data_IF_550368694615
#
_entry.id   IF_550368694615
#
_cell.length_a   1.000
_cell.length_b   1.000
_cell.length_c   1.000
_cell.angle_alpha   90.00
_cell.angle_beta   90.00
_cell.angle_gamma   90.00
#
_symmetry.space_group_name_H-M   'P 1'
#
loop_
_entity.id
_entity.type
_entity.pdbx_description
1 polymer ?
#
# COMPACT_ATOMS: atom_id res chain seq x y z
N UNK A 1 -25.46 33.83 -53.60
CA UNK A 1 -25.39 32.23 -53.69
C UNK A 1 -24.92 31.68 -52.53
N UNK A 2 -25.53 30.72 -51.73
CA UNK A 2 -25.05 29.80 -51.13
C UNK A 2 -24.20 29.13 -49.77
N UNK A 3 -24.56 29.49 -48.77
CA UNK A 3 -23.39 29.29 -47.57
C UNK A 3 -24.07 28.04 -47.36
N UNK A 4 -22.66 27.51 -46.62
CA UNK A 4 -22.78 26.26 -45.99
C UNK A 4 -22.66 26.29 -44.79
N UNK A 5 -23.42 26.46 -43.89
CA UNK A 5 -23.57 26.08 -42.75
C UNK A 5 -22.94 24.87 -41.93
N UNK A 6 -22.06 24.50 -41.51
CA UNK A 6 -21.14 23.31 -41.12
C UNK A 6 -21.38 23.49 -39.42
N UNK A 7 -22.58 22.86 -39.08
CA UNK A 7 -22.23 23.18 -37.32
C UNK A 7 -22.01 21.71 -36.76
N UNK A 8 -20.71 21.15 -36.52
CA UNK A 8 -20.84 20.01 -35.75
C UNK A 8 -21.02 20.15 -34.27
N UNK A 9 -21.90 18.95 -34.27
CA UNK A 9 -22.03 18.76 -33.25
C UNK A 9 -21.02 18.27 -32.24
N UNK A 10 -20.63 18.45 -31.07
CA UNK A 10 -19.90 17.66 -30.17
C UNK A 10 -20.29 17.63 -29.24
N UNK A 11 -20.85 16.23 -29.05
CA UNK A 11 -21.51 15.32 -28.45
C UNK A 11 -21.20 14.69 -27.11
N UNK A 12 -21.13 15.54 -25.69
CA UNK A 12 -21.02 15.09 -24.34
C UNK A 12 -20.40 13.84 -24.29
N UNK A 13 -19.66 13.32 -24.63
CA UNK A 13 -19.38 12.22 -23.52
C UNK A 13 -17.80 12.06 -22.11
N UNK A 14 -18.68 13.05 -21.18
CA UNK A 14 -17.24 13.36 -20.49
C UNK A 14 -17.84 12.93 -19.11
N UNK A 15 -18.56 11.83 -18.77
CA UNK A 15 -19.72 11.88 -17.65
C UNK A 15 -18.95 10.20 -16.93
N UNK A 16 -18.12 9.95 -17.08
CA UNK A 16 -18.37 8.38 -16.46
C UNK A 16 -16.34 8.21 -16.00
N UNK A 17 -15.82 9.07 -15.67
CA UNK A 17 -14.06 8.55 -15.25
C UNK A 17 -14.20 9.17 -13.95
N UNK A 18 -14.99 9.92 -13.29
CA UNK A 18 -14.95 10.17 -11.92
C UNK A 18 -15.45 10.28 -10.46
N UNK A 19 -16.31 8.92 -10.84
CA UNK A 19 -16.58 8.09 -9.50
C UNK A 19 -15.82 6.96 -9.53
N UNK A 20 -14.93 6.43 -9.73
CA UNK A 20 -14.02 5.12 -9.51
C UNK A 20 -12.57 5.84 -8.32
N UNK A 21 -12.86 6.95 -8.37
CA UNK A 21 -11.17 7.25 -7.00
C UNK A 21 -11.91 7.61 -5.77
N UNK A 22 -13.52 7.94 -5.90
CA UNK A 22 -14.08 8.36 -4.62
C UNK A 22 -14.06 7.20 -3.27
N UNK A 23 -13.90 6.11 -3.93
CA UNK A 23 -14.36 4.70 -3.10
C UNK A 23 -13.02 4.27 -2.30
N UNK A 24 -12.06 4.66 -2.59
CA UNK A 24 -10.00 4.27 -2.24
C UNK A 24 -10.22 5.14 -0.88
N UNK A 25 -10.68 6.24 -1.09
CA UNK A 25 -10.99 7.07 0.59
C UNK A 25 -11.26 6.86 1.87
N UNK A 26 -12.36 5.78 1.34
CA UNK A 26 -13.31 5.71 2.25
C UNK A 26 -12.96 4.65 3.42
N UNK A 27 -12.15 3.95 3.15
CA UNK A 27 -11.13 3.04 4.06
C UNK A 27 -9.84 3.14 4.55
N UNK A 28 -9.36 4.16 4.56
CA UNK A 28 -8.46 4.76 5.76
C UNK A 28 -8.77 5.78 7.26
N UNK A 29 -10.37 5.76 7.29
CA UNK A 29 -10.74 6.19 8.36
C UNK A 29 -11.36 5.42 9.68
N UNK A 30 -11.30 3.95 9.07
CA UNK A 30 -12.05 2.68 10.14
C UNK A 30 -10.96 2.55 11.11
N UNK A 31 -10.04 2.72 10.85
CA UNK A 31 -9.21 2.29 12.04
C UNK A 31 -8.36 2.99 13.26
N UNK A 32 -9.14 4.67 13.82
CA UNK A 32 -9.04 5.55 14.82
C UNK A 32 -10.04 4.99 16.07
N UNK A 33 -10.41 3.54 16.25
CA UNK A 33 -10.89 3.12 17.35
C UNK A 33 -9.55 3.24 18.15
N UNK A 34 -9.56 4.17 19.46
CA UNK A 34 -8.30 3.82 20.29
C UNK A 34 -8.69 2.15 21.19
N UNK A 35 -9.16 1.28 20.57
CA UNK A 35 -9.97 0.16 21.32
C UNK A 35 -8.71 -0.24 22.08
N UNK A 36 -8.88 -1.80 22.78
CA UNK A 36 -7.88 -2.63 23.47
C UNK A 36 -7.85 -3.39 22.19
N UNK A 37 -6.52 -4.03 21.37
CA UNK A 37 -5.91 -4.61 20.47
C UNK A 37 -5.76 -6.31 21.53
N UNK A 38 -7.17 -7.25 20.64
CA UNK A 38 -7.88 -8.44 21.46
C UNK A 38 -6.56 -9.29 20.09
N UNK A 39 -7.13 -11.07 20.63
CA UNK A 39 -6.13 -11.99 19.32
C UNK A 39 -7.44 -11.45 18.09
N UNK A 40 -8.61 -11.36 18.36
CA UNK A 40 -9.32 -11.22 17.01
C UNK A 40 -8.35 -10.01 15.81
N UNK A 41 -8.69 -8.84 16.85
CA UNK A 41 -7.92 -7.78 16.09
C UNK A 41 -6.49 -7.71 15.46
N UNK A 42 -5.62 -8.28 16.44
CA UNK A 42 -4.42 -8.81 16.01
C UNK A 42 -4.05 -9.82 14.95
N UNK A 43 -5.14 -10.67 14.43
CA UNK A 43 -5.36 -11.20 13.49
C UNK A 43 -5.74 -11.12 12.23
N UNK A 44 -6.63 -9.72 12.61
CA UNK A 44 -6.72 -8.83 10.97
C UNK A 44 -5.49 -8.16 10.93
N UNK A 45 -5.31 -7.62 11.81
CA UNK A 45 -4.24 -6.67 11.50
C UNK A 45 -2.68 -6.99 11.30
N UNK A 46 -2.76 -8.53 11.42
CA UNK A 46 -1.69 -9.54 10.79
C UNK A 46 -2.10 -9.97 8.94
N UNK A 47 -3.27 -9.95 9.17
CA UNK A 47 -3.72 -9.86 7.52
C UNK A 47 -3.64 -9.09 6.36
N UNK A 48 -3.82 -7.56 7.74
CA UNK A 48 -3.32 -6.42 6.68
C UNK A 48 -1.77 -6.15 6.28
N UNK A 49 -1.08 -6.59 7.31
CA UNK A 49 0.17 -6.56 6.64
C UNK A 49 0.84 -7.64 5.85
N UNK A 50 0.00 -8.74 6.00
CA UNK A 50 0.63 -9.46 5.06
C UNK A 50 0.60 -9.33 3.37
N UNK A 51 -1.05 -8.36 3.26
CA UNK A 51 -1.35 -7.76 2.40
C UNK A 51 -0.65 -6.30 1.63
N UNK A 52 -0.36 -6.30 2.57
CA UNK A 52 0.97 -4.22 2.42
C UNK A 52 2.14 -5.33 1.76
N UNK A 53 2.73 -6.27 2.25
CA UNK A 53 3.61 -7.30 2.41
C UNK A 53 3.64 -7.40 0.56
N UNK A 54 2.81 -8.22 0.58
CA UNK A 54 2.39 -8.93 -1.02
C UNK A 54 2.38 -8.18 -2.26
N UNK A 55 1.82 -6.70 -1.83
CA UNK A 55 1.76 -5.77 -2.83
C UNK A 55 2.80 -5.03 -3.02
N UNK A 56 3.31 -4.84 -2.26
CA UNK A 56 5.20 -4.55 -2.08
C UNK A 56 6.01 -5.52 -2.89
N UNK A 57 5.49 -6.97 -2.58
CA UNK A 57 6.76 -7.72 -3.61
C UNK A 57 6.23 -7.75 -4.87
N UNK A 58 5.10 -7.68 -5.40
CA UNK A 58 4.63 -7.41 -6.75
C UNK A 58 5.06 -6.27 -7.72
N UNK A 59 5.29 -5.18 -7.08
CA UNK A 59 5.68 -3.78 -7.28
C UNK A 59 7.28 -4.25 -6.86
N UNK A 60 8.09 -4.40 -6.07
CA UNK A 60 9.07 -4.63 -6.45
C UNK A 60 10.06 -5.84 -7.67
N UNK A 61 9.11 -6.50 -7.88
CA UNK A 61 9.03 -7.34 -8.95
C UNK A 61 8.85 -7.28 -10.42
N UNK A 62 7.89 -6.11 -10.30
CA UNK A 62 7.71 -5.19 -11.85
C UNK A 62 9.10 -4.41 -11.88
N UNK A 63 9.69 -4.02 -10.40
CA UNK A 63 10.86 -3.07 -10.60
C UNK A 63 11.74 -3.81 -11.24
N UNK A 64 12.20 -4.66 -10.81
CA UNK A 64 13.11 -5.67 -11.16
C UNK A 64 13.04 -6.15 -12.67
N UNK A 65 11.93 -6.30 -13.43
CA UNK A 65 11.57 -6.87 -14.08
C UNK A 65 11.34 -6.08 -15.29
N UNK A 66 11.50 -4.66 -14.84
CA UNK A 66 11.84 -3.34 -15.67
C UNK A 66 10.55 -3.19 -15.95
N UNK A 67 9.13 -3.75 -15.44
CA UNK A 67 7.56 -3.05 -15.79
C UNK A 67 7.14 -2.74 -15.64
N UNK A 68 7.68 -1.53 -14.92
CA UNK A 68 7.21 -0.19 -14.41
C UNK A 68 8.11 1.23 -14.55
N UNK A 69 7.38 2.29 -14.65
CA UNK A 69 8.00 3.33 -14.34
C UNK A 69 8.23 3.64 -13.18
N UNK A 70 9.78 4.49 -13.26
CA UNK A 70 10.03 4.83 -11.93
C UNK A 70 9.30 5.65 -11.09
N UNK A 71 8.87 6.76 -11.60
CA UNK A 71 7.62 7.60 -10.92
C UNK A 71 6.83 6.72 -10.17
N UNK A 72 5.93 5.69 -11.12
CA UNK A 72 5.41 4.85 -10.15
C UNK A 72 5.44 4.20 -9.41
N UNK A 73 6.66 3.57 -9.46
CA UNK A 73 7.08 2.75 -8.57
C UNK A 73 7.90 3.48 -7.10
N UNK A 74 8.35 4.48 -7.67
CA UNK A 74 8.55 5.33 -6.27
C UNK A 74 6.80 5.91 -5.10
N UNK A 75 6.18 6.28 -6.24
CA UNK A 75 4.57 6.86 -5.20
C UNK A 75 3.97 5.28 -4.68
N UNK A 76 3.96 4.32 -5.70
CA UNK A 76 3.49 3.26 -4.92
C UNK A 76 4.10 2.60 -3.88
N UNK A 77 5.53 2.36 -3.88
CA UNK A 77 6.34 2.59 -2.54
C UNK A 77 6.24 3.29 -1.45
N UNK A 78 6.21 4.78 -1.97
CA UNK A 78 6.14 5.73 -0.40
C UNK A 78 4.70 5.25 0.07
N UNK A 79 3.45 4.98 -0.47
CA UNK A 79 2.14 4.68 -0.27
C UNK A 79 2.55 3.79 0.80
N UNK A 80 2.71 2.47 0.37
CA UNK A 80 3.11 1.44 0.89
C UNK A 80 3.96 1.42 2.29
N UNK A 81 5.15 2.40 2.22
CA UNK A 81 5.52 2.88 3.12
C UNK A 81 5.11 3.33 4.43
N UNK A 82 4.14 4.47 3.97
CA UNK A 82 3.36 5.26 4.72
C UNK A 82 2.23 4.56 5.98
N UNK A 83 1.54 3.78 5.03
CA UNK A 83 0.69 2.63 5.56
C UNK A 83 1.57 1.94 6.44
N UNK A 84 2.48 1.20 5.99
CA UNK A 84 3.31 0.19 7.18
C UNK A 84 4.19 1.14 8.04
N UNK A 85 4.39 2.05 8.31
CA UNK A 85 4.65 3.07 9.37
C UNK A 85 3.67 3.25 10.27
N UNK A 86 2.87 3.91 9.78
CA UNK A 86 1.45 4.28 10.74
C UNK A 86 0.77 3.12 11.42
N UNK A 87 0.62 1.92 10.83
CA UNK A 87 0.22 0.30 11.20
C UNK A 87 1.35 0.31 12.21
N UNK A 88 2.73 0.35 12.34
CA UNK A 88 3.63 0.29 13.13
C UNK A 88 3.37 1.03 14.14
N UNK A 89 3.41 2.43 14.22
CA UNK A 89 3.36 3.37 15.36
C UNK A 89 1.50 3.26 16.40
N UNK A 90 0.47 2.42 14.98
CA UNK A 90 -0.71 2.40 15.90
C UNK A 90 -0.79 1.24 16.66
N UNK A 91 0.13 0.11 16.65
CA UNK A 91 -0.03 -1.06 17.39
C UNK A 91 1.02 -0.66 18.60
N UNK A 92 1.76 0.26 18.73
CA UNK A 92 3.00 0.73 19.26
C UNK A 92 2.23 1.44 20.63
N UNK A 93 1.09 1.61 20.22
CA UNK A 93 0.49 3.10 21.22
C UNK A 93 -1.17 2.32 21.35
N UNK A 94 -1.32 1.36 20.74
CA UNK A 94 -2.58 0.83 21.47
C UNK A 94 -2.54 0.15 22.85
N UNK A 95 -3.29 -0.09 23.49
CA UNK A 95 -3.74 -0.92 24.93
C UNK A 95 -3.65 -2.31 24.37
N UNK A 96 -3.34 -3.24 24.83
CA UNK A 96 -3.72 -4.79 24.68
C UNK A 96 -4.20 -5.49 25.65
N UNK A 97 -4.90 -6.72 25.60
CA UNK A 97 -5.34 -7.64 26.41
C UNK A 97 -4.17 -8.16 27.03
N UNK A 98 -3.99 -8.46 28.51
CA UNK A 98 -2.88 -9.41 28.97
C UNK A 98 -2.87 -10.43 28.11
N UNK A 99 -1.38 -10.73 28.11
CA UNK A 99 -0.87 -12.03 27.37
C UNK A 99 -1.08 -12.27 26.03
N UNK A 100 -1.20 -10.97 25.30
CA UNK A 100 -0.84 -10.86 23.75
C UNK A 100 0.09 -9.25 23.65
N UNK A 101 0.84 -9.08 24.36
CA UNK A 101 1.94 -8.10 24.62
C UNK A 101 3.25 -8.17 23.23
N UNK A 102 3.77 -9.29 23.36
CA UNK A 102 4.64 -9.88 23.00
C UNK A 102 4.51 -9.56 21.61
N UNK A 103 3.04 -10.60 21.30
CA UNK A 103 2.77 -10.48 19.88
C UNK A 103 2.74 -9.59 19.12
N UNK A 104 1.86 -8.66 19.96
CA UNK A 104 1.68 -6.72 19.59
C UNK A 104 2.84 -5.87 19.02
N UNK A 105 3.65 -6.38 19.91
CA UNK A 105 5.11 -5.75 19.70
C UNK A 105 5.87 -6.42 18.50
N UNK A 106 5.50 -7.71 18.82
CA UNK A 106 6.83 -8.41 17.36
C UNK A 106 5.79 -7.53 15.99
N UNK A 107 4.50 -7.82 16.13
CA UNK A 107 3.89 -7.32 14.85
C UNK A 107 3.92 -5.47 14.57
N UNK A 108 4.61 -5.06 15.50
CA UNK A 108 4.61 -3.24 15.23
C UNK A 108 6.42 -3.46 14.78
N UNK A 109 7.12 -4.36 15.12
CA UNK A 109 8.35 -4.33 14.46
C UNK A 109 8.38 -5.05 13.12
N UNK A 110 7.78 -5.97 12.96
CA UNK A 110 7.56 -6.45 11.44
C UNK A 110 6.93 -5.31 10.41
N UNK A 111 5.96 -4.71 11.02
CA UNK A 111 5.36 -3.33 10.33
C UNK A 111 6.18 -2.52 10.02
N UNK A 112 7.61 -2.00 11.06
CA UNK A 112 8.42 -1.07 11.16
C UNK A 112 9.65 -1.71 9.94
N UNK A 113 10.13 -2.95 9.96
CA UNK A 113 10.73 -3.61 8.78
C UNK A 113 10.49 -3.28 7.63
N UNK A 114 8.76 -3.90 7.68
CA UNK A 114 8.31 -3.73 6.31
C UNK A 114 8.40 -2.16 5.42
N UNK A 115 7.93 -0.96 6.60
CA UNK A 115 8.02 -0.01 5.98
C UNK A 115 9.58 0.51 5.40
N UNK A 116 10.48 -0.02 6.02
CA UNK A 116 11.98 0.53 5.88
C UNK A 116 12.63 -0.44 4.69
N UNK A 117 12.28 -1.70 4.54
CA UNK A 117 12.20 -2.34 2.87
C UNK A 117 11.60 -1.97 2.25
N UNK A 118 10.58 -1.36 2.26
CA UNK A 118 9.53 -0.42 0.50
C UNK A 118 10.64 1.15 0.48
N UNK A 119 10.94 1.36 2.08
CA UNK A 119 11.52 2.90 1.87
C UNK A 119 12.98 2.12 0.91
N UNK A 120 13.62 1.30 0.90
CA UNK A 120 14.77 1.34 0.03
C UNK A 120 14.39 0.89 -1.50
N UNK A 121 13.22 1.06 -1.67
CA UNK A 121 12.79 0.26 -3.15
C UNK A 121 11.79 1.87 -3.58
N UNK A 122 11.59 2.75 -2.29
CA UNK A 122 10.99 4.06 -2.91
C UNK A 122 12.51 5.27 -2.95
N UNK A 123 13.55 4.60 -2.46
CA UNK A 123 14.69 5.36 -2.77
C UNK A 123 15.47 5.43 -4.14
N UNK A 124 15.31 3.77 -4.49
CA UNK A 124 16.09 3.03 -5.82
C UNK A 124 15.05 2.71 -6.69
N UNK A 125 13.85 3.10 -7.38
CA UNK A 125 12.96 3.11 -7.67
C UNK A 125 12.90 2.43 -9.57
N UNK A 126 14.27 2.40 -9.89
CA UNK A 126 15.03 1.93 -11.13
C UNK A 126 15.93 0.72 -11.39
N UNK A 127 16.48 0.54 -9.93
CA UNK A 127 17.39 -0.49 -9.43
C UNK A 127 16.64 -1.49 -9.64
N UNK A 128 16.99 -2.65 -10.67
CA UNK A 128 16.89 -3.76 -10.74
C UNK A 128 16.88 -5.06 -9.22
N UNK A 129 18.68 -4.55 -9.29
CA UNK A 129 19.15 -5.48 -8.09
C UNK A 129 18.37 -4.94 -6.83
N UNK A 130 17.95 -3.67 -6.31
CA UNK A 130 17.21 -3.66 -5.54
C UNK A 130 16.01 -4.24 -5.37
N UNK A 131 15.32 -3.91 -6.44
CA UNK A 131 13.73 -4.32 -6.73
C UNK A 131 13.96 -5.91 -6.46
N UNK A 132 14.65 -6.97 -7.13
CA UNK A 132 14.85 -8.17 -6.94
C UNK A 132 15.18 -8.44 -5.11
N UNK A 133 15.73 -8.04 -4.51
CA UNK A 133 16.28 -8.17 -3.22
C UNK A 133 15.21 -7.91 -1.99
N UNK A 134 14.25 -6.49 -2.63
CA UNK A 134 13.26 -5.89 -2.10
C UNK A 134 12.24 -7.07 -1.87
N UNK A 135 11.73 -7.82 -3.16
CA UNK A 135 10.94 -8.78 -3.76
C UNK A 135 11.08 -9.86 -2.88
N UNK A 136 12.01 -10.29 -2.54
CA UNK A 136 12.51 -11.87 -2.23
C UNK A 136 12.90 -11.73 -0.35
N UNK A 137 12.65 -10.19 0.05
CA UNK A 137 12.49 -9.98 1.47
C UNK A 137 11.07 -9.85 1.62
N UNK A 138 10.55 -9.11 1.02
CA UNK A 138 9.01 -8.63 1.33
C UNK A 138 7.61 -10.20 1.47
N UNK A 139 8.26 -11.11 0.25
CA UNK A 139 8.04 -12.32 -0.04
C UNK A 139 7.94 -13.15 1.19
N UNK A 140 8.74 -13.18 2.07
CA UNK A 140 8.96 -13.79 3.41
C UNK A 140 8.52 -13.39 4.10
N UNK A 141 8.59 -12.26 3.83
CA UNK A 141 7.28 -11.53 5.12
C UNK A 141 5.84 -11.75 5.10
N UNK A 142 5.31 -11.41 3.86
CA UNK A 142 4.02 -11.64 3.59
C UNK A 142 3.27 -12.93 3.18
N UNK A 143 4.18 -13.65 3.47
CA UNK A 143 3.21 -14.95 3.37
C UNK A 143 2.59 -15.08 1.69
N UNK A 144 3.01 -14.59 1.03
CA UNK A 144 2.73 -14.35 -0.46
C UNK A 144 2.41 -15.79 -1.57
N UNK A 145 1.23 -16.05 -1.86
CA UNK A 145 1.18 -16.90 -3.25
C UNK A 145 2.37 -16.86 -3.86
#
# INVERSE_FOLDING_TARGET
MSAFSNRAKWSSRAAGRTLAVAILAAFALAGCNGGTVDKHALTKDASTLDSIACEGALLAQDVARGRTTTYFAREQAEELRIQSSNFADALSRRKTVPGIEQKVRKKAKEAATLAATLQRLHNHPADRAVGAAVENTLKQMGRCP
#
